data_IF_750206100615
#
_entry.id   IF_750206100615
#
_cell.length_a   1.000
_cell.length_b   1.000
_cell.length_c   1.000
_cell.angle_alpha   90.00
_cell.angle_beta   90.00
_cell.angle_gamma   90.00
#
_symmetry.space_group_name_H-M   'P 1'
#
loop_
_entity.id
_entity.type
_entity.pdbx_description
1 polymer ?
#
# COMPACT_ATOMS: atom_id res chain seq x y z
N UNK A 1 12.48 8.87 30.02
CA UNK A 1 11.99 7.63 28.52
C UNK A 1 11.24 8.80 27.65
N UNK A 2 11.46 9.18 26.44
CA UNK A 2 11.04 9.84 25.59
C UNK A 2 9.99 8.71 25.01
N UNK A 3 8.93 9.01 25.36
CA UNK A 3 7.69 7.91 24.80
C UNK A 3 7.79 8.30 23.57
N UNK A 4 7.85 7.65 22.30
CA UNK A 4 7.58 8.13 20.48
C UNK A 4 6.68 8.57 20.86
N UNK A 5 6.04 9.92 19.92
CA UNK A 5 5.00 10.57 20.14
C UNK A 5 3.98 9.63 19.16
N UNK A 6 2.34 9.40 19.79
CA UNK A 6 1.71 8.59 18.67
C UNK A 6 1.26 8.94 17.50
N UNK A 7 1.73 8.19 16.24
CA UNK A 7 1.49 8.93 14.73
C UNK A 7 -0.20 9.13 14.67
N UNK A 8 -0.77 10.12 14.10
CA UNK A 8 -2.00 10.12 13.99
C UNK A 8 -1.98 9.43 12.42
N UNK A 9 -3.24 8.80 12.54
CA UNK A 9 -3.80 8.00 11.44
C UNK A 9 -3.55 8.54 10.44
N UNK A 10 -3.79 9.64 9.84
CA UNK A 10 -3.38 10.55 8.76
C UNK A 10 -1.93 10.17 8.02
N UNK A 11 -1.28 10.64 9.13
CA UNK A 11 -0.07 10.36 9.01
C UNK A 11 0.42 9.12 8.57
N UNK A 12 0.15 7.52 9.00
CA UNK A 12 0.14 5.93 8.99
C UNK A 12 -0.08 5.99 7.61
N UNK A 13 -1.61 6.60 7.32
CA UNK A 13 -1.89 6.16 6.32
C UNK A 13 -1.11 6.92 4.66
N UNK A 14 -0.39 8.09 4.78
CA UNK A 14 0.55 8.42 3.87
C UNK A 14 1.82 7.80 3.76
N UNK A 15 2.26 7.37 5.13
CA UNK A 15 3.22 6.28 5.05
C UNK A 15 3.38 5.02 4.45
N UNK A 16 1.79 4.63 5.13
CA UNK A 16 1.39 2.97 4.18
C UNK A 16 0.96 3.19 2.67
N UNK A 17 0.51 4.20 2.03
CA UNK A 17 0.12 4.54 0.56
C UNK A 17 1.91 5.10 -0.15
N UNK A 18 2.85 5.49 0.74
CA UNK A 18 3.79 5.76 0.43
C UNK A 18 4.98 4.43 0.22
N UNK A 19 4.70 3.87 0.92
CA UNK A 19 5.37 1.97 0.76
C UNK A 19 4.73 1.43 -0.06
N UNK A 20 3.20 1.50 -0.30
CA UNK A 20 2.87 0.48 -1.22
C UNK A 20 3.11 1.23 -2.57
N UNK A 21 3.27 2.45 -2.90
CA UNK A 21 3.88 2.99 -4.23
C UNK A 21 4.99 2.41 -4.49
N UNK A 22 5.97 2.62 -3.39
CA UNK A 22 7.84 2.31 -3.70
C UNK A 22 7.71 0.78 -4.44
N UNK A 23 6.63 0.09 -3.36
CA UNK A 23 6.73 -1.53 -3.67
C UNK A 23 6.09 -1.73 -5.31
N UNK A 24 5.28 -1.06 -5.78
CA UNK A 24 4.63 -1.04 -7.41
C UNK A 24 5.30 -0.27 -8.23
N UNK A 25 6.49 0.59 -7.89
CA UNK A 25 7.57 0.90 -8.79
C UNK A 25 8.24 0.12 -8.85
N UNK A 26 8.90 -0.82 -7.48
CA UNK A 26 9.94 -2.04 -7.92
C UNK A 26 9.23 -2.99 -8.15
N UNK A 27 8.32 -3.36 -8.92
CA UNK A 27 7.77 -4.57 -9.38
C UNK A 27 7.26 -4.06 -11.00
N UNK A 28 7.63 -3.20 -11.50
CA UNK A 28 7.75 -2.45 -12.78
C UNK A 28 6.74 -1.59 -12.97
N UNK A 29 5.82 -1.13 -12.20
CA UNK A 29 4.64 -0.40 -12.56
C UNK A 29 5.35 1.70 -12.55
N UNK A 30 4.88 2.33 -13.95
CA UNK A 30 4.68 3.88 -13.14
C UNK A 30 4.65 4.41 -12.50
N UNK A 31 5.20 5.32 -12.12
CA UNK A 31 4.36 6.54 -10.65
C UNK A 31 3.04 6.79 -11.74
N UNK A 32 2.66 7.02 -12.68
CA UNK A 32 1.34 7.51 -13.13
C UNK A 32 -0.04 6.43 -12.39
N UNK A 33 0.57 4.84 -13.06
CA UNK A 33 -0.20 3.81 -12.89
C UNK A 33 -0.44 3.47 -11.35
N UNK A 34 0.50 3.52 -10.55
CA UNK A 34 0.76 2.67 -9.55
C UNK A 34 -0.07 3.99 -8.38
N UNK A 35 -0.05 5.52 -8.67
CA UNK A 35 -0.58 6.53 -7.99
C UNK A 35 -2.36 6.05 -8.46
N UNK A 36 -2.65 6.07 -9.69
CA UNK A 36 -4.39 5.79 -9.75
C UNK A 36 -4.61 4.35 -9.03
N UNK A 37 -3.94 3.58 -9.18
CA UNK A 37 -4.51 2.04 -8.22
C UNK A 37 -4.55 2.63 -7.41
N UNK A 38 -3.69 3.12 -6.32
CA UNK A 38 -3.97 3.51 -4.45
C UNK A 38 -5.16 4.28 -4.92
N UNK A 39 -5.38 5.20 -5.57
CA UNK A 39 -6.58 6.06 -5.72
C UNK A 39 -7.75 5.31 -5.78
N UNK A 40 -7.71 4.35 -7.00
CA UNK A 40 -8.77 3.37 -7.06
C UNK A 40 -9.62 2.64 -6.49
N UNK A 41 -8.49 2.73 -5.27
CA UNK A 41 -8.29 1.61 -4.05
C UNK A 41 -8.38 2.15 -2.71
N UNK A 42 -8.70 2.85 -2.50
CA UNK A 42 -7.91 4.19 -1.48
C UNK A 42 -9.26 3.30 0.13
N UNK A 43 -10.54 3.07 -0.34
CA UNK A 43 -11.42 2.46 0.61
C UNK A 43 -10.75 1.14 1.33
N UNK A 44 -10.09 0.32 0.57
CA UNK A 44 -9.36 -0.77 0.99
C UNK A 44 -8.07 -0.21 1.93
N UNK A 45 -7.16 0.50 1.39
CA UNK A 45 -6.15 0.47 2.00
C UNK A 45 -6.54 1.01 3.09
N UNK A 46 -7.49 1.81 3.02
CA UNK A 46 -7.69 2.90 4.38
C UNK A 46 -8.41 1.45 5.60
N UNK A 47 -9.45 0.58 5.20
CA UNK A 47 -9.51 -0.69 5.85
C UNK A 47 -8.47 -1.44 6.25
N UNK A 48 -7.53 -1.40 5.52
CA UNK A 48 -6.65 -2.60 5.89
C UNK A 48 -5.41 -2.10 6.81
N UNK A 49 -5.00 -0.91 6.67
CA UNK A 49 -4.62 0.10 7.84
C UNK A 49 -4.90 0.16 8.86
N UNK A 50 -6.41 -0.10 8.77
CA UNK A 50 -7.05 -0.24 10.29
C UNK A 50 -7.25 0.88 11.29
N UNK A 51 -7.40 0.64 12.34
CA UNK A 51 -7.38 1.90 13.27
C UNK A 51 -5.71 1.92 14.11
N UNK A 52 -5.40 0.27 14.46
CA UNK A 52 -4.08 -0.01 14.85
C UNK A 52 -2.86 0.39 14.09
N UNK A 53 -2.09 0.75 15.28
CA UNK A 53 -0.13 0.93 14.68
C UNK A 53 -0.10 0.31 13.81
N UNK A 54 -0.44 -1.10 13.59
CA UNK A 54 0.31 -2.27 12.91
C UNK A 54 -0.92 -2.43 11.85
N UNK A 55 -0.65 -2.28 10.53
CA UNK A 55 -1.60 -2.59 9.96
C UNK A 55 -2.40 -4.12 9.21
N UNK A 56 -3.45 -4.08 9.30
CA UNK A 56 -3.89 -5.72 8.79
C UNK A 56 -3.19 -6.28 7.93
N UNK A 57 -3.01 -5.58 6.85
CA UNK A 57 -2.18 -6.00 5.64
C UNK A 57 -1.32 -5.16 5.34
N UNK A 58 0.14 -5.72 5.42
CA UNK A 58 1.54 -4.99 4.75
C UNK A 58 1.19 -3.83 3.90
N UNK A 59 1.93 -3.22 3.85
CA UNK A 59 2.05 -2.96 2.56
C UNK A 59 2.85 -3.18 1.16
N UNK A 60 3.62 -4.11 1.66
CA UNK A 60 4.26 -4.97 0.42
C UNK A 60 3.10 -6.22 -0.28
N UNK A 61 2.32 -6.76 1.08
CA UNK A 61 1.07 -6.95 0.54
C UNK A 61 -0.01 -6.82 -0.09
N UNK A 62 -1.01 -5.22 0.27
CA UNK A 62 -1.28 -5.04 0.00
C UNK A 62 -1.20 -4.24 -1.61
N UNK A 63 0.12 -3.66 -1.92
CA UNK A 63 0.70 -3.65 -3.46
C UNK A 63 0.11 -4.41 -4.49
N UNK A 64 0.96 -6.21 -3.97
CA UNK A 64 0.96 -7.16 -4.61
C UNK A 64 -0.77 -7.39 -4.95
N UNK A 65 -1.71 -7.77 -3.81
CA UNK A 65 -2.79 -7.53 -4.05
C UNK A 65 -3.73 -6.74 -4.95
N UNK A 66 -3.03 -5.61 -5.08
CA UNK A 66 -3.51 -4.29 -6.06
C UNK A 66 -3.36 -4.68 -7.23
N UNK A 67 -1.90 -5.01 -7.52
CA UNK A 67 -1.71 -5.53 -9.17
C UNK A 67 -2.22 -6.30 -9.11
N UNK A 68 -2.04 -7.57 -8.76
CA UNK A 68 -2.54 -8.40 -9.27
C UNK A 68 -4.47 -8.36 -9.16
N UNK A 69 -4.92 -7.86 -8.66
CA UNK A 69 -6.12 -7.01 -9.04
C UNK A 69 -6.79 -6.56 -10.19
N UNK A 70 -5.82 -5.53 -10.61
CA UNK A 70 -5.83 -4.85 -11.83
C UNK A 70 -5.22 -6.01 -12.93
N UNK A 71 -3.88 -6.78 -12.61
CA UNK A 71 -3.30 -7.36 -13.81
C UNK A 71 -3.45 -8.84 -13.37
N UNK A 72 -4.87 -9.46 -13.73
CA UNK A 72 -4.66 -10.65 -13.17
C UNK A 72 -4.36 -11.61 -13.91
N UNK A 73 -3.60 -11.45 -14.88
CA UNK A 73 -2.85 -12.82 -15.95
C UNK A 73 -1.59 -12.13 -16.41
N UNK A 74 -1.07 -11.20 -15.41
CA UNK A 74 0.42 -10.76 -15.68
C UNK A 74 0.75 -11.19 -13.79
N UNK A 75 0.47 -12.85 -14.11
CA UNK A 75 1.87 -13.20 -13.06
C UNK A 75 2.68 -12.85 -14.02
N UNK A 76 3.45 -11.91 -12.99
CA UNK A 76 4.74 -11.96 -13.03
C UNK A 76 5.74 -12.87 -12.98
N UNK A 77 5.68 -13.64 -13.79
CA UNK A 77 6.27 -15.09 -13.49
C UNK A 77 8.05 -14.89 -13.05
N UNK A 78 8.05 -15.32 -11.55
CA UNK A 78 9.21 -15.09 -11.11
C UNK A 78 9.01 -14.68 -9.71
N UNK A 79 8.19 -14.94 -8.84
CA UNK A 79 7.68 -14.45 -7.36
C UNK A 79 8.19 -16.09 -6.64
#
# INVERSE_FOLDING_TARGET
>A
MNTPAKRSQKQRLIEYEHDMKLIMLALGLDRTTAKAIIKNYEKYIVNWLGTREIPIITAAMAARLLIRAVYPNDDIDGL
#
